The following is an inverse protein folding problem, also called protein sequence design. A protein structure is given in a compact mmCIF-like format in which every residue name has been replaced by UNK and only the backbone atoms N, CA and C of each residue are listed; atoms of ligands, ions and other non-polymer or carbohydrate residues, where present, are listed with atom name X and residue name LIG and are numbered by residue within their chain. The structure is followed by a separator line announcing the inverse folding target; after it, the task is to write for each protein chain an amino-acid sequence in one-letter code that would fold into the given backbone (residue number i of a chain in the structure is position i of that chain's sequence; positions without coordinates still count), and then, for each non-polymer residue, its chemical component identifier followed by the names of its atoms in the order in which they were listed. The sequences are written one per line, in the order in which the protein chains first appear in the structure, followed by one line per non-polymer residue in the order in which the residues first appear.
data_IF_473820971384
#
_entry.id   IF_473820971384
#
_cell.length_a   1.000
_cell.length_b   1.000
_cell.length_c   1.000
_cell.angle_alpha   90.00
_cell.angle_beta   90.00
_cell.angle_gamma   90.00
#
_symmetry.space_group_name_H-M   'P 1'
#
loop_
_entity.id
_entity.type
_entity.pdbx_description
1 polymer ?
#
# COMPACT_ATOMS: atom_id res chain seq x y z
N UNK A 1 1.57 15.91 10.55
CA UNK A 1 2.15 15.66 9.14
C UNK A 1 1.65 14.27 9.20
N UNK A 2 1.84 13.78 7.74
CA UNK A 2 1.05 12.63 7.21
C UNK A 2 2.01 12.25 6.27
N UNK A 3 2.27 10.36 6.49
CA UNK A 3 2.79 9.80 5.47
C UNK A 3 2.12 8.65 5.09
N UNK A 4 2.66 8.01 4.11
CA UNK A 4 1.77 6.85 3.39
C UNK A 4 3.11 6.57 2.46
N UNK A 5 3.40 5.29 3.19
CA UNK A 5 4.34 4.04 2.99
C UNK A 5 3.85 2.97 2.29
N UNK A 6 4.51 2.43 1.15
CA UNK A 6 3.83 1.10 0.21
C UNK A 6 4.50 -0.20 1.21
N UNK A 7 3.30 -0.91 1.99
CA UNK A 7 4.05 -2.00 2.92
C UNK A 7 3.01 -2.99 1.86
N UNK A 8 2.93 -2.86 0.91
CA UNK A 8 2.65 -3.98 0.63
C UNK A 8 3.00 -4.55 -1.26
N UNK A 9 3.24 -5.39 -1.85
CA UNK A 9 3.83 -5.55 -3.09
C UNK A 9 2.80 -5.24 -3.88
N UNK A 10 3.10 -4.38 -4.67
CA UNK A 10 1.82 -3.48 -5.99
C UNK A 10 2.45 -4.01 -7.30
N UNK A 11 1.02 -4.16 -8.33
CA UNK A 11 1.53 -3.99 -9.38
C UNK A 11 1.84 -2.49 -10.09
N UNK A 12 2.39 -3.23 -11.18
CA UNK A 12 3.37 -1.94 -12.18
C UNK A 12 3.02 -2.67 -13.33
N UNK A 13 2.14 -1.63 -14.49
CA UNK A 13 1.76 -2.26 -15.40
C UNK A 13 2.87 -2.15 -17.03
N UNK A 14 3.23 -3.68 -17.26
CA UNK A 14 4.39 -3.56 -17.76
C UNK A 14 5.70 -3.31 -17.04
N UNK A 15 5.71 -3.40 -15.83
CA UNK A 15 7.14 -3.18 -15.19
C UNK A 15 7.62 -4.83 -14.06
N UNK A 16 8.44 -4.52 -13.98
CA UNK A 16 8.56 -5.49 -12.51
C UNK A 16 7.99 -5.06 -11.07
N UNK A 17 7.45 -5.75 -10.41
CA UNK A 17 6.14 -5.20 -9.31
C UNK A 17 7.29 -4.44 -7.97
N UNK A 18 6.02 -3.96 -7.34
CA UNK A 18 6.68 -2.77 -6.42
C UNK A 18 6.86 -4.09 -5.23
N UNK A 19 8.46 -3.52 -4.66
CA UNK A 19 8.66 -4.67 -3.27
C UNK A 19 8.11 -4.16 -2.24
N UNK A 20 7.61 -4.69 -1.00
CA UNK A 20 7.38 -4.09 -0.22
C UNK A 20 8.51 -3.67 0.60
N UNK A 21 8.16 -2.20 0.95
CA UNK A 21 8.97 -1.26 2.03
C UNK A 21 8.71 -1.54 3.16
N UNK A 22 9.37 -3.06 3.94
CA UNK A 22 9.23 -3.11 5.31
C UNK A 22 9.97 -2.15 6.08
N UNK A 23 10.81 -1.79 6.18
CA UNK A 23 11.84 -0.45 7.22
C UNK A 23 11.21 0.64 6.72
N UNK A 24 11.00 1.00 5.82
CA UNK A 24 10.62 2.18 5.47
C UNK A 24 8.95 2.35 5.83
N UNK A 25 8.09 1.56 5.84
CA UNK A 25 7.16 1.19 6.58
C UNK A 25 7.37 1.38 8.18
N UNK A 26 7.91 0.56 8.41
CA UNK A 26 8.17 1.12 9.91
C UNK A 26 9.18 2.39 10.33
N UNK A 27 9.99 2.75 10.01
CA UNK A 27 10.38 3.85 9.75
C UNK A 27 9.34 5.28 10.00
N UNK A 28 8.51 5.47 8.54
CA UNK A 28 7.23 6.48 8.45
C UNK A 28 6.22 6.56 9.79
N UNK A 29 6.11 5.24 10.41
CA UNK A 29 4.92 5.08 11.01
C UNK A 29 5.89 5.76 12.86
N UNK A 30 7.15 5.25 12.89
CA UNK A 30 7.66 5.37 13.99
C UNK A 30 7.50 7.16 14.02
N UNK A 31 7.99 7.93 13.08
CA UNK A 31 8.14 9.20 12.70
C UNK A 31 6.68 10.06 12.98
N UNK A 32 5.87 9.52 11.93
CA UNK A 32 4.36 9.96 12.26
C UNK A 32 4.16 9.64 13.84
N UNK A 33 4.32 9.03 15.42
CA UNK A 33 3.67 8.43 16.35
C UNK A 33 4.41 9.49 16.76
N UNK A 34 5.73 10.09 16.52
CA UNK A 34 6.90 10.99 17.46
C UNK A 34 6.35 12.77 17.14
N UNK A 35 6.00 12.61 16.01
CA UNK A 35 5.18 13.87 15.65
C UNK A 35 3.66 14.05 15.87
N UNK A 36 3.24 12.90 17.01
CA UNK A 36 2.06 13.66 16.87
C UNK A 36 1.21 13.47 15.34
N UNK A 37 1.63 12.98 13.97
CA UNK A 37 1.00 12.51 12.85
C UNK A 37 0.25 11.75 12.90
N UNK A 38 -0.02 11.30 11.32
CA UNK A 38 -0.72 10.60 10.88
C UNK A 38 -0.12 9.38 9.90
N UNK A 39 -0.34 7.82 9.65
CA UNK A 39 0.49 7.17 8.81
C UNK A 39 -0.89 6.10 8.31
N UNK A 40 -0.88 6.51 6.96
CA UNK A 40 -1.49 5.51 6.47
C UNK A 40 -1.25 4.55 5.65
N UNK A 41 -1.30 3.10 6.40
CA UNK A 41 -0.71 2.21 6.07
C UNK A 41 -1.64 0.77 5.56
N UNK A 42 -1.38 0.07 4.71
CA UNK A 42 -2.49 -1.28 4.91
C UNK A 42 -2.61 -2.11 5.54
N UNK A 43 -3.70 -2.52 6.13
CA UNK A 43 -4.13 -3.69 6.74
C UNK A 43 -3.30 -4.68 7.37
N UNK A 44 -3.01 -5.10 8.11
CA UNK A 44 -1.91 -6.85 8.56
C UNK A 44 -2.90 -7.68 7.68
N UNK A 45 -4.11 -8.16 7.05
CA UNK A 45 -4.73 -9.11 6.63
C UNK A 45 -4.08 -8.84 5.09
N UNK A 46 -3.89 -7.55 4.41
CA UNK A 46 -3.81 -7.30 3.21
C UNK A 46 -2.41 -7.16 3.04
N UNK A 47 -1.43 -6.96 4.25
CA UNK A 47 -0.42 -7.23 4.22
C UNK A 47 -0.20 -8.71 3.45
N UNK A 48 -0.14 -9.65 4.77
CA UNK A 48 -0.41 -10.84 4.51
C UNK A 48 -0.87 -11.66 3.08
N UNK A 49 -1.85 -11.27 2.64
CA UNK A 49 -2.69 -11.57 1.35
C UNK A 49 -1.72 -11.51 0.34
N UNK A 50 -0.88 -9.98 0.26
CA UNK A 50 -0.10 -9.61 -0.81
C UNK A 50 0.76 -10.73 -0.91
N UNK A 51 1.53 -11.05 0.45
CA UNK A 51 2.69 -11.46 0.51
C UNK A 51 2.57 -13.03 -0.10
N UNK A 52 1.85 -13.43 0.35
CA UNK A 52 0.87 -14.98 -0.44
C UNK A 52 0.67 -14.83 -1.72
N UNK A 53 0.18 -13.96 -2.55
CA UNK A 53 -0.31 -13.65 -3.92
C UNK A 53 1.10 -13.87 -4.44
N UNK A 54 2.15 -12.70 -3.74
CA UNK A 54 3.57 -12.78 -4.46
C UNK A 54 4.50 -13.72 -4.18
N UNK A 55 4.41 -14.49 -3.37
CA UNK A 55 5.20 -15.93 -3.33
C UNK A 55 4.29 -17.13 -4.21
N UNK A 56 2.86 -17.24 -4.41
CA UNK A 56 2.65 -18.10 -5.37
C UNK A 56 3.09 -17.49 -6.95
N UNK A 57 3.03 -16.25 -7.21
CA UNK A 57 3.70 -15.58 -8.42
C UNK A 57 5.14 -16.29 -8.23
N UNK A 58 5.76 -16.05 -7.49
CA UNK A 58 7.03 -16.68 -7.72
C UNK A 58 7.38 -17.83 -7.83
N UNK A 59 6.78 -18.70 -7.29
CA UNK A 59 6.33 -20.10 -7.16
C UNK A 59 6.29 -20.53 -8.94
N UNK A 60 5.09 -20.07 -9.40
CA UNK A 60 4.50 -20.27 -10.66
C UNK A 60 5.64 -19.62 -11.90
N UNK A 61 6.12 -18.42 -11.72
CA UNK A 61 7.77 -18.14 -12.47
C UNK A 61 8.73 -19.29 -12.52
N UNK A 62 9.17 -19.42 -11.97
CA UNK A 62 10.24 -20.59 -11.10
C UNK A 62 9.92 -21.89 -11.38
N UNK A 63 8.61 -22.63 -11.59
CA UNK A 63 8.26 -23.60 -12.69
C UNK A 63 7.66 -23.22 -14.12
N UNK A 64 8.17 -22.26 -14.82
CA UNK A 64 8.28 -21.83 -16.27
C UNK A 64 6.43 -21.55 -16.64
N UNK A 65 5.61 -21.82 -15.43
CA UNK A 65 3.99 -21.97 -15.70
C UNK A 65 3.57 -20.03 -15.93
N UNK A 66 4.63 -18.98 -15.58
CA UNK A 66 4.30 -18.02 -15.89
C UNK A 66 5.21 -16.96 -15.98
N UNK A 67 5.15 -15.82 -16.75
CA UNK A 67 6.13 -14.58 -17.67
C UNK A 67 6.52 -13.94 -16.58
N UNK A 68 5.33 -13.24 -15.75
CA UNK A 68 5.33 -12.65 -14.77
C UNK A 68 5.08 -12.72 -13.38
N UNK A 69 5.90 -13.07 -12.33
CA UNK A 69 5.67 -13.22 -11.13
C UNK A 69 4.64 -12.18 -10.56
N UNK A 70 4.11 -10.41 -10.94
CA UNK A 70 3.42 -9.87 -10.66
C UNK A 70 2.15 -10.16 -11.36
N UNK A 71 1.77 -11.05 -11.75
CA UNK A 71 0.45 -11.29 -12.90
C UNK A 71 -0.48 -12.17 -11.45
N UNK A 72 0.00 -12.63 -10.77
CA UNK A 72 -0.69 -12.92 -9.01
C UNK A 72 -1.23 -12.20 -8.26
N UNK A 73 -0.38 -10.77 -7.98
CA UNK A 73 -1.14 -9.86 -7.32
C UNK A 73 -2.37 -9.27 -7.64
N UNK A 74 -2.57 -8.60 -6.48
CA UNK A 74 -3.96 -8.11 -6.86
C UNK A 74 -4.34 -7.16 -8.09
N UNK A 75 -4.87 -6.94 -8.87
CA UNK A 75 -5.21 -6.28 -9.77
C UNK A 75 -5.64 -4.47 -9.40
N UNK A 76 -6.27 -4.62 -8.59
CA UNK A 76 -6.44 -3.07 -8.11
C UNK A 76 -5.49 -2.25 -6.99
N UNK A 77 -4.21 -2.96 -6.72
CA UNK A 77 -3.39 -2.39 -5.84
C UNK A 77 -2.23 -2.15 -6.52
N UNK A 78 -2.60 -1.63 -7.91
CA UNK A 78 -1.26 -0.72 -8.28
C UNK A 78 -0.80 0.39 -7.96
N UNK A 79 0.53 0.35 -8.21
CA UNK A 79 1.66 1.64 -7.55
C UNK A 79 0.96 2.70 -8.32
N UNK A 80 0.48 4.05 -7.78
CA UNK A 80 0.38 5.07 -8.15
C UNK A 80 1.40 5.62 -8.66
N UNK A 81 2.77 5.77 -9.14
CA UNK A 81 3.21 6.10 -10.20
C UNK A 81 3.27 5.73 -11.41
N UNK A 82 2.45 4.39 -11.36
CA UNK A 82 2.65 3.91 -12.85
C UNK A 82 0.60 3.84 -13.41
N UNK A 83 -0.24 5.09 -12.46
CA UNK A 83 -1.20 5.28 -12.99
C UNK A 83 -1.44 6.25 -14.17
N UNK A 84 -2.10 6.17 -15.19
CA UNK A 84 -2.41 7.36 -15.98
C UNK A 84 -3.13 8.45 -14.94
N UNK A 85 -3.11 9.46 -15.50
CA UNK A 85 -3.81 10.59 -14.48
C UNK A 85 -5.23 10.17 -14.22
N UNK A 86 -5.97 10.01 -15.33
CA UNK A 86 -7.14 9.63 -15.25
C UNK A 86 -7.82 8.09 -14.31
N UNK A 87 -7.15 7.97 -14.52
CA UNK A 87 -6.97 6.59 -13.05
C UNK A 87 -6.74 6.61 -12.15
N UNK A 88 -6.20 7.56 -11.13
CA UNK A 88 -5.22 8.46 -10.00
C UNK A 88 -6.78 8.40 -8.99
N UNK A 89 -8.11 9.20 -9.67
CA UNK A 89 -8.87 8.91 -8.99
C UNK A 89 -9.78 7.76 -8.44
N UNK A 90 -9.63 6.97 -9.06
CA UNK A 90 -10.29 5.44 -8.87
C UNK A 90 -9.30 4.09 -8.22
N UNK A 91 -7.73 4.85 -8.11
CA UNK A 91 -6.80 3.99 -7.33
C UNK A 91 -6.92 4.27 -5.36
N UNK A 92 -7.43 2.63 -4.83
CA UNK A 92 -7.88 2.74 -3.54
C UNK A 92 -7.19 3.38 -2.80
N UNK A 93 -5.63 3.34 -2.68
CA UNK A 93 -4.48 4.26 -2.13
C UNK A 93 -5.06 5.84 -1.90
N UNK A 94 -5.22 6.36 -3.43
CA UNK A 94 -5.32 7.92 -3.22
C UNK A 94 -6.45 7.96 -3.02
N UNK A 95 -7.72 7.44 -3.10
CA UNK A 95 -8.90 7.55 -2.49
C UNK A 95 -9.14 7.62 -0.92
N UNK A 96 -8.35 6.61 -0.15
CA UNK A 96 -7.68 7.01 1.09
C UNK A 96 -7.42 7.78 1.85
N UNK A 97 -6.00 8.46 0.89
CA UNK A 97 -5.47 9.86 1.40
C UNK A 97 -6.14 10.91 1.04
N UNK A 98 -6.97 10.77 -0.03
CA UNK A 98 -8.05 12.07 0.09
C UNK A 98 -8.95 12.23 1.41
N UNK A 99 -9.66 11.10 1.28
CA UNK A 99 -10.32 10.99 2.68
C UNK A 99 -10.36 11.64 3.98
N UNK A 100 -8.81 11.34 4.62
CA UNK A 100 -7.82 11.26 5.33
C UNK A 100 -7.64 12.68 5.49
N UNK A 101 -7.33 13.17 4.49
CA UNK A 101 -6.63 14.85 3.97
C UNK A 101 -8.09 15.70 4.52
N UNK A 102 -9.10 15.49 3.73
CA UNK A 102 -10.10 16.28 4.02
C UNK A 102 -10.90 15.74 5.22
N UNK A 103 -10.67 14.69 5.80
CA UNK A 103 -11.37 14.74 7.63
C UNK A 103 -10.30 16.02 8.39
N UNK A 104 -9.08 15.70 7.73
CA UNK A 104 -8.11 16.25 8.77
C UNK A 104 -8.46 18.16 8.62
N UNK A 105 -8.65 18.85 7.49
CA UNK A 105 -9.25 19.93 6.97
C UNK A 105 -10.54 20.49 7.66
N UNK A 106 -11.66 19.47 7.56
CA UNK A 106 -12.90 19.29 8.60
C UNK A 106 -12.84 19.53 10.00
N UNK A 107 -11.81 19.30 10.80
CA UNK A 107 -11.31 19.35 12.03
C UNK A 107 -11.66 18.31 12.91
N UNK A 108 -11.90 17.39 11.87
CA UNK A 108 -12.27 15.93 12.80
C UNK A 108 -10.78 15.44 13.36
N UNK A 109 -11.19 14.96 15.09
CA UNK A 109 -9.82 14.48 15.01
C UNK A 109 -10.14 13.08 15.10
N UNK A 110 -8.80 12.58 14.41
CA UNK A 110 -8.97 11.07 14.53
C UNK A 110 -9.28 10.48 15.17
N UNK A 111 -10.17 9.41 15.18
CA UNK A 111 -10.76 8.49 16.55
C UNK A 111 -9.41 8.16 17.76
N UNK A 112 -9.50 8.19 18.54
CA UNK A 112 -8.76 7.42 19.55
C UNK A 112 -8.57 6.36 19.21
N UNK A 113 -7.22 5.57 19.15
CA UNK A 113 -6.63 4.18 18.53
C UNK A 113 -6.61 3.01 19.90
N UNK A 114 -7.39 2.39 20.19
CA UNK A 114 -7.53 1.45 21.46
C UNK A 114 -5.93 0.77 21.09
N UNK A 115 -5.54 0.41 22.58
CA UNK A 115 -4.55 -0.32 22.70
C UNK A 115 -4.30 -1.78 21.79
N UNK A 116 -3.24 -1.47 20.87
CA UNK A 116 -3.55 -2.99 20.17
C UNK A 116 -3.70 -2.85 18.75
N UNK A 117 -2.26 -2.50 18.05
CA UNK A 117 -1.89 -2.51 16.28
C UNK A 117 -0.62 -2.14 16.18
#
# INVERSE_FOLDING_TARGET
SCTAPHNIYLRRDGHQPHAMEEYTTMIAQRLARQLRGTCLAWSRPEQRRSELLWALGCHRAAQGQALDPGAALDPHNRDPNYLRREEIGGNPWFRQMAALAQRLLEGDEPPPRGPGA
#
